data_IF_641638740453
#
_entry.id   IF_641638740453
#
_cell.length_a   1.000
_cell.length_b   1.000
_cell.length_c   1.000
_cell.angle_alpha   90.00
_cell.angle_beta   90.00
_cell.angle_gamma   90.00
#
_symmetry.space_group_name_H-M   'P 1'
#
loop_
_entity.id
_entity.type
_entity.pdbx_description
1 polymer ?
#
# COMPACT_ATOMS: atom_id res chain seq x y z
N UNK A 1 8.33 57.34 1.83
CA UNK A 1 8.39 56.85 0.29
C UNK A 1 8.49 55.19 0.61
N UNK A 2 7.71 54.79 1.26
CA UNK A 2 7.93 53.20 1.49
C UNK A 2 7.28 52.61 0.15
N UNK A 3 8.75 51.12 0.06
CA UNK A 3 8.62 50.76 -1.16
C UNK A 3 7.94 49.51 -0.78
N UNK A 4 6.85 49.25 -1.69
CA UNK A 4 6.24 48.31 -1.42
C UNK A 4 5.97 46.58 -1.98
N UNK A 5 7.05 45.66 -0.44
CA UNK A 5 7.44 44.52 -1.07
C UNK A 5 6.92 43.69 -2.71
N UNK A 6 7.83 43.24 -2.96
CA UNK A 6 7.65 42.51 -4.34
C UNK A 6 7.20 40.89 -4.04
N UNK A 7 6.25 40.83 -5.05
CA UNK A 7 5.67 39.36 -4.98
C UNK A 7 6.70 38.23 -5.40
N UNK A 8 7.06 37.39 -4.42
CA UNK A 8 7.89 36.19 -4.70
C UNK A 8 6.98 35.72 -5.89
N UNK A 9 8.00 35.72 -6.92
CA UNK A 9 7.72 34.47 -7.80
C UNK A 9 7.24 33.39 -8.04
N UNK A 10 6.32 32.41 -8.41
CA UNK A 10 5.59 31.20 -8.04
C UNK A 10 6.71 30.26 -8.42
N UNK A 11 7.49 29.76 -7.75
CA UNK A 11 8.70 29.02 -8.12
C UNK A 11 8.04 27.44 -8.64
N UNK A 12 7.67 27.26 -9.72
CA UNK A 12 7.06 26.14 -10.42
C UNK A 12 8.11 24.81 -9.86
N UNK A 13 7.49 23.96 -9.51
CA UNK A 13 7.92 22.67 -8.57
C UNK A 13 8.88 22.14 -9.77
N UNK A 14 10.06 22.10 -9.76
CA UNK A 14 10.86 21.01 -10.91
C UNK A 14 10.17 19.88 -11.08
N UNK A 15 10.08 19.30 -12.65
CA UNK A 15 9.33 17.78 -12.72
C UNK A 15 10.39 16.86 -12.29
N UNK A 16 9.45 15.74 -11.65
CA UNK A 16 10.10 14.75 -11.25
C UNK A 16 10.81 14.13 -11.97
N UNK A 17 12.26 14.10 -11.59
CA UNK A 17 13.15 13.31 -13.01
C UNK A 17 13.27 11.69 -12.01
N UNK A 18 12.89 10.56 -12.68
CA UNK A 18 12.99 9.28 -12.01
C UNK A 18 14.55 9.36 -11.63
N UNK A 19 15.49 9.19 -13.07
CA UNK A 19 16.90 8.69 -13.16
C UNK A 19 17.64 9.98 -12.46
N UNK A 20 17.42 11.05 -12.04
CA UNK A 20 17.92 11.59 -11.04
C UNK A 20 17.94 11.27 -9.61
N UNK A 21 16.62 10.95 -9.22
CA UNK A 21 16.32 10.35 -7.97
C UNK A 21 16.64 9.09 -8.01
N UNK A 22 17.00 7.91 -8.44
CA UNK A 22 17.77 7.23 -8.43
C UNK A 22 18.96 7.36 -7.99
N UNK A 23 19.75 8.36 -9.01
CA UNK A 23 21.58 8.46 -8.31
C UNK A 23 21.53 9.15 -7.19
N UNK A 24 20.41 10.02 -6.85
CA UNK A 24 20.73 10.95 -5.73
C UNK A 24 20.45 9.77 -4.75
N UNK A 25 19.66 8.86 -4.50
CA UNK A 25 19.54 7.85 -3.38
C UNK A 25 20.29 7.32 -3.08
N UNK A 26 21.07 6.86 -4.37
CA UNK A 26 22.22 5.44 -4.16
C UNK A 26 23.27 5.91 -3.44
N UNK A 27 23.24 7.37 -3.70
CA UNK A 27 24.80 8.19 -3.27
C UNK A 27 24.41 8.33 -2.00
N UNK A 28 22.87 8.42 -1.23
CA UNK A 28 22.67 8.68 -0.09
C UNK A 28 22.86 7.39 0.80
N UNK A 29 22.26 6.27 0.05
CA UNK A 29 23.00 5.22 0.30
C UNK A 29 23.86 4.52 0.82
N UNK A 30 24.87 4.85 0.46
CA UNK A 30 26.73 4.70 -0.08
C UNK A 30 27.08 4.95 1.15
N UNK A 31 26.86 6.43 1.19
CA UNK A 31 27.19 7.60 2.54
C UNK A 31 26.34 6.86 3.98
N UNK A 32 25.35 6.70 3.76
CA UNK A 32 24.71 6.01 5.14
C UNK A 32 25.30 4.85 5.34
N UNK A 33 25.83 3.92 4.75
CA UNK A 33 26.65 2.26 4.82
C UNK A 33 27.83 3.24 5.56
N UNK A 34 28.66 4.26 5.04
CA UNK A 34 29.74 4.67 5.18
C UNK A 34 30.04 5.37 7.15
N UNK A 35 28.57 6.38 6.75
CA UNK A 35 28.59 6.59 8.37
C UNK A 35 27.94 5.19 9.41
N UNK A 36 27.16 4.15 9.05
CA UNK A 36 26.70 3.29 9.51
C UNK A 36 27.25 2.03 8.94
N UNK A 37 28.30 1.20 9.36
CA UNK A 37 28.95 -0.05 8.98
C UNK A 37 28.00 -1.03 9.03
N UNK A 38 27.06 -1.23 10.37
CA UNK A 38 26.37 -2.19 10.09
C UNK A 38 24.48 -2.42 9.52
N UNK A 39 24.61 -1.50 8.28
CA UNK A 39 23.59 -1.33 7.55
C UNK A 39 23.71 -2.64 6.32
N UNK A 40 22.69 -3.31 6.45
CA UNK A 40 23.23 -4.41 5.08
C UNK A 40 22.60 -3.92 3.57
N UNK A 41 23.63 -3.61 2.71
CA UNK A 41 23.85 -3.10 1.20
C UNK A 41 24.35 -4.71 0.60
N UNK A 42 23.65 -5.37 -0.18
CA UNK A 42 23.80 -6.31 -0.90
C UNK A 42 24.59 -5.55 -2.45
N UNK A 43 26.03 -6.16 -2.76
CA UNK A 43 26.94 -6.19 -3.50
C UNK A 43 26.07 -6.69 -4.87
N UNK A 44 25.45 -7.34 -4.99
CA UNK A 44 24.08 -8.49 -6.21
C UNK A 44 23.10 -6.68 -6.54
N UNK A 45 22.79 -5.76 -5.31
CA UNK A 45 21.77 -4.69 -5.77
C UNK A 45 22.83 -3.68 -6.50
N UNK A 46 24.03 -3.26 -5.71
CA UNK A 46 24.49 -2.30 -5.98
C UNK A 46 25.06 -2.68 -8.20
N UNK A 47 25.37 -3.87 -8.04
CA UNK A 47 25.59 -4.43 -9.55
C UNK A 47 24.26 -4.12 -10.52
N UNK A 48 23.23 -3.96 -9.64
CA UNK A 48 22.07 -3.96 -11.04
C UNK A 48 20.93 -2.69 -10.84
N UNK A 49 21.07 -2.17 -9.70
CA UNK A 49 20.09 -0.89 -9.29
C UNK A 49 20.02 0.14 -10.70
N UNK A 50 21.00 0.28 -11.63
CA UNK A 50 20.63 1.23 -13.08
C UNK A 50 20.20 -0.08 -13.92
N UNK A 51 20.17 -1.22 -13.79
CA UNK A 51 19.78 -2.15 -15.25
C UNK A 51 18.34 -1.37 -15.82
N UNK A 52 18.84 -2.28 -16.88
CA UNK A 52 17.03 -1.44 -17.67
C UNK A 52 15.45 -2.10 -16.67
N UNK A 53 15.28 -3.32 -16.45
CA UNK A 53 14.41 -3.89 -15.54
C UNK A 53 14.32 -3.57 -14.26
N UNK A 54 15.30 -3.02 -13.66
CA UNK A 54 15.03 -2.18 -12.18
C UNK A 54 14.49 -0.70 -12.46
N UNK A 55 14.55 -0.24 -13.62
CA UNK A 55 14.66 1.52 -14.29
C UNK A 55 13.11 1.26 -14.30
N UNK A 56 12.66 0.26 -15.50
CA UNK A 56 11.26 -0.43 -15.59
C UNK A 56 10.44 -0.60 -14.29
N UNK A 57 11.01 -1.16 -13.19
CA UNK A 57 10.23 -1.17 -12.28
C UNK A 57 9.51 -0.35 -11.75
N UNK A 58 10.98 0.37 -11.30
CA UNK A 58 10.59 1.87 -10.42
C UNK A 58 9.49 3.06 -11.48
N UNK A 59 9.83 3.02 -12.72
CA UNK A 59 8.38 3.72 -13.26
C UNK A 59 6.87 3.13 -13.65
N UNK A 60 7.22 1.71 -13.53
CA UNK A 60 5.39 1.29 -13.87
C UNK A 60 5.22 1.31 -12.17
N UNK A 61 5.89 1.63 -10.94
CA UNK A 61 5.73 1.60 -9.62
C UNK A 61 5.37 3.14 -8.88
N UNK A 62 5.83 3.71 -10.13
CA UNK A 62 5.58 5.64 -9.65
C UNK A 62 4.58 5.45 -10.05
N UNK A 63 4.16 5.38 -11.29
CA UNK A 63 2.91 5.27 -12.24
C UNK A 63 1.66 5.03 -11.60
N UNK A 64 1.78 3.65 -10.97
CA UNK A 64 0.95 2.72 -10.21
C UNK A 64 0.51 3.93 -8.52
N UNK A 65 1.76 4.18 -8.22
CA UNK A 65 1.71 4.90 -7.08
C UNK A 65 0.88 6.75 -7.39
N UNK A 66 1.03 6.97 -8.39
CA UNK A 66 0.80 8.52 -9.06
C UNK A 66 -1.02 8.08 -9.07
N UNK A 67 -1.51 7.02 -9.78
CA UNK A 67 -2.80 6.77 -9.88
C UNK A 67 -3.57 6.12 -8.36
N UNK A 68 -2.64 5.84 -7.66
CA UNK A 68 -3.40 5.31 -6.37
C UNK A 68 -3.81 6.71 -5.80
N UNK A 69 -2.22 7.74 -5.57
CA UNK A 69 -2.62 9.15 -4.80
C UNK A 69 -3.46 9.90 -5.20
N UNK A 70 -3.81 9.99 -6.94
CA UNK A 70 -5.04 10.55 -7.35
C UNK A 70 -6.64 10.09 -6.71
N UNK A 71 -7.24 8.67 -6.58
CA UNK A 71 -7.61 7.99 -6.41
C UNK A 71 -8.57 8.35 -4.92
N UNK A 72 -7.05 8.38 -3.79
CA UNK A 72 -7.21 8.96 -2.85
C UNK A 72 -7.34 10.54 -2.52
N UNK A 73 -7.12 11.26 -3.69
CA UNK A 73 -7.39 12.55 -3.52
C UNK A 73 -8.86 12.84 -3.71
N UNK A 74 -9.58 12.20 -4.78
CA UNK A 74 -10.84 12.07 -5.05
C UNK A 74 -11.91 10.93 -3.98
N UNK A 75 -11.16 10.39 -3.36
CA UNK A 75 -12.36 9.69 -2.03
C UNK A 75 -12.44 11.04 -0.99
N UNK A 76 -11.10 11.16 -0.66
CA UNK A 76 -11.36 12.40 0.22
C UNK A 76 -12.35 13.59 -0.24
N UNK A 77 -12.06 14.02 -1.34
CA UNK A 77 -13.03 14.79 -1.80
C UNK A 77 -14.37 14.70 -1.20
N UNK A 78 -14.58 13.56 -1.71
CA UNK A 78 -16.15 13.01 -2.12
C UNK A 78 -17.22 12.73 -0.74
N UNK A 79 -15.99 12.37 0.13
CA UNK A 79 -16.24 12.25 1.93
C UNK A 79 -16.41 13.84 2.17
N UNK A 80 -15.94 14.72 1.98
CA UNK A 80 -15.88 16.03 2.37
C UNK A 80 -17.68 16.75 1.75
N UNK A 81 -18.21 16.40 0.28
CA UNK A 81 -19.26 16.70 -0.21
C UNK A 81 -19.92 16.03 0.12
N UNK A 82 -20.26 15.18 0.32
CA UNK A 82 -21.40 13.95 0.92
C UNK A 82 -22.22 13.05 -0.92
N UNK A 83 -21.35 13.30 -1.11
CA UNK A 83 -21.89 13.09 -2.75
C UNK A 83 -21.73 11.77 -3.60
N UNK A 84 -22.63 11.28 -4.43
CA UNK A 84 -22.80 9.76 -4.98
C UNK A 84 -21.38 9.38 -5.79
N UNK A 85 -20.75 8.17 -5.68
CA UNK A 85 -20.01 7.99 -5.97
C UNK A 85 -19.58 8.08 -7.38
N UNK A 86 -19.13 8.47 -7.88
CA UNK A 86 -19.20 8.48 -9.47
C UNK A 86 -18.04 7.95 -10.22
N UNK A 87 -18.88 7.68 -11.67
CA UNK A 87 -18.00 7.08 -13.17
C UNK A 87 -16.67 6.83 -12.84
N UNK A 88 -16.03 8.06 -12.78
CA UNK A 88 -14.37 8.30 -12.75
C UNK A 88 -13.59 7.78 -11.91
N UNK A 89 -14.13 7.52 -10.73
CA UNK A 89 -13.36 6.75 -9.86
C UNK A 89 -13.18 5.16 -9.86
N UNK A 90 -14.61 4.67 -10.43
CA UNK A 90 -14.75 3.44 -10.70
C UNK A 90 -13.51 3.30 -12.07
N UNK A 91 -13.50 3.98 -12.89
CA UNK A 91 -12.52 3.63 -14.06
C UNK A 91 -11.00 3.97 -13.68
N UNK A 92 -10.42 4.85 -12.75
CA UNK A 92 -9.20 4.75 -12.15
C UNK A 92 -8.76 3.92 -11.59
N UNK A 93 -10.13 3.56 -10.72
CA UNK A 93 -10.05 2.10 -9.75
C UNK A 93 -9.14 0.81 -10.93
N UNK A 94 -10.42 0.82 -12.17
CA UNK A 94 -9.79 -0.63 -13.07
C UNK A 94 -8.41 -0.07 -13.96
N UNK A 95 -7.72 1.17 -13.91
CA UNK A 95 -6.22 1.87 -14.22
C UNK A 95 -5.55 1.41 -13.35
N UNK A 96 -5.77 1.45 -12.15
CA UNK A 96 -5.02 0.87 -11.02
C UNK A 96 -5.04 -0.14 -11.21
N UNK A 97 -5.87 -1.32 -11.36
CA UNK A 97 -5.37 -2.66 -11.36
C UNK A 97 -5.09 -3.19 -11.96
N UNK A 98 -4.77 -2.66 -13.63
CA UNK A 98 -4.18 -3.01 -14.56
C UNK A 98 -2.62 -2.59 -14.13
N UNK A 99 -2.32 -1.22 -13.83
CA UNK A 99 -0.89 -1.39 -13.39
C UNK A 99 -0.80 -1.72 -12.58
N UNK A 100 -1.39 -2.48 -11.63
CA UNK A 100 -0.92 -3.11 -10.30
C UNK A 100 -0.58 -4.42 -11.35
N UNK A 101 -1.07 -5.08 -12.19
CA UNK A 101 -0.70 -6.31 -13.12
C UNK A 101 0.90 -6.11 -13.71
N UNK A 102 0.97 -5.11 -14.54
CA UNK A 102 2.07 -4.74 -15.06
C UNK A 102 3.63 -4.79 -13.83
N UNK A 103 3.47 -3.93 -12.82
CA UNK A 103 4.06 -4.20 -12.03
C UNK A 103 4.19 -5.31 -11.39
N UNK A 104 3.01 -6.13 -10.91
CA UNK A 104 3.03 -8.23 -10.76
C UNK A 104 4.02 -8.53 -11.67
N UNK A 105 4.07 -7.93 -13.41
CA UNK A 105 4.97 -8.75 -14.33
C UNK A 105 6.33 -8.20 -14.38
N UNK A 106 6.63 -7.13 -13.88
CA UNK A 106 8.05 -6.67 -14.40
C UNK A 106 9.05 -7.48 -12.44
N UNK A 107 7.98 -7.11 -11.83
CA UNK A 107 8.76 -7.76 -10.39
C UNK A 107 9.30 -9.43 -10.75
N UNK A 108 8.09 -10.24 -11.60
CA UNK A 108 8.31 -11.39 -12.02
C UNK A 108 9.42 -11.58 -12.47
N UNK A 109 9.82 -10.76 -13.57
CA UNK A 109 11.04 -10.43 -15.04
C UNK A 109 11.91 -10.42 -13.81
N UNK A 110 12.30 -9.68 -13.05
CA UNK A 110 12.88 -8.97 -12.23
C UNK A 110 13.67 -10.77 -11.53
N UNK A 111 12.47 -11.31 -10.47
CA UNK A 111 13.26 -12.40 -9.85
C UNK A 111 13.62 -13.60 -10.73
N UNK A 112 12.84 -13.46 -11.84
CA UNK A 112 13.39 -15.08 -12.85
C UNK A 112 15.03 -13.80 -13.35
N UNK A 113 15.35 -12.96 -13.47
CA UNK A 113 16.59 -12.56 -14.06
C UNK A 113 17.83 -12.42 -13.22
N UNK A 114 17.41 -11.76 -11.86
CA UNK A 114 18.65 -11.66 -11.13
C UNK A 114 18.68 -13.05 -10.42
N UNK A 115 18.24 -14.47 -11.18
CA UNK A 115 18.91 -15.84 -11.05
C UNK A 115 18.92 -16.32 -9.42
N UNK A 116 18.10 -16.32 -8.53
CA UNK A 116 18.28 -16.91 -6.99
C UNK A 116 18.99 -17.91 -6.59
N UNK A 117 20.20 -17.55 -6.27
CA UNK A 117 21.58 -18.85 -5.90
C UNK A 117 22.02 -18.61 -4.76
N UNK A 118 21.56 -19.43 -3.85
CA UNK A 118 22.81 -20.51 -3.25
C UNK A 118 22.71 -20.24 -1.19
N UNK A 119 22.06 -18.87 -0.99
CA UNK A 119 21.31 -19.04 -0.01
C UNK A 119 20.17 -17.97 0.51
N UNK A 120 19.01 -18.09 1.13
CA UNK A 120 17.71 -17.50 1.21
C UNK A 120 17.70 -16.04 2.18
N UNK A 121 19.12 -15.71 2.72
CA UNK A 121 19.25 -14.48 3.14
C UNK A 121 20.07 -13.51 2.12
N UNK A 122 20.57 -13.83 1.46
CA UNK A 122 20.99 -12.83 0.54
C UNK A 122 19.98 -12.36 -0.29
N UNK A 123 19.50 -13.44 -0.54
CA UNK A 123 17.71 -12.72 -1.49
C UNK A 123 17.38 -12.16 -0.87
N UNK A 124 16.68 -12.26 0.33
CA UNK A 124 15.67 -11.65 1.34
C UNK A 124 16.46 -10.49 1.54
N UNK A 125 17.68 -10.24 1.64
CA UNK A 125 18.34 -8.57 2.06
C UNK A 125 18.07 -7.95 0.61
N UNK A 126 18.58 -8.39 -0.62
CA UNK A 126 18.25 -8.33 -1.99
C UNK A 126 16.89 -7.43 -2.26
N UNK A 127 15.92 -8.23 -2.04
CA UNK A 127 14.95 -7.49 -1.97
C UNK A 127 13.48 -6.77 -1.55
N UNK A 128 14.82 -6.63 0.42
CA UNK A 128 14.25 -5.77 1.23
C UNK A 128 15.03 -4.74 0.70
N UNK A 129 15.82 -4.57 0.48
CA UNK A 129 16.81 -3.45 -0.01
C UNK A 129 16.09 -2.83 -1.52
N UNK A 130 15.77 -3.65 -2.19
CA UNK A 130 14.35 -3.15 -3.15
C UNK A 130 13.67 -2.05 -2.91
N UNK A 131 12.56 -2.98 -2.13
CA UNK A 131 11.85 -2.19 -1.64
C UNK A 131 11.78 -1.09 -0.67
N UNK A 132 12.86 -1.02 -0.17
CA UNK A 132 13.29 0.34 0.35
C UNK A 132 13.76 1.27 -0.07
N UNK A 133 14.78 1.16 -1.55
CA UNK A 133 15.67 1.78 -2.81
C UNK A 133 14.43 2.50 -3.52
N UNK A 134 12.94 1.91 -3.54
CA UNK A 134 12.41 1.88 -4.65
C UNK A 134 11.42 3.69 -3.63
N UNK A 135 10.60 3.43 -2.12
CA UNK A 135 10.72 4.47 -1.20
C UNK A 135 11.61 5.16 -1.25
N UNK A 136 12.61 5.33 -1.02
CA UNK A 136 14.05 6.19 -1.35
C UNK A 136 13.72 7.09 -2.91
N UNK A 137 13.68 5.98 -3.83
CA UNK A 137 13.57 7.05 -5.13
C UNK A 137 12.14 7.76 -5.35
N UNK A 138 11.53 7.27 -4.98
CA UNK A 138 9.68 8.24 -4.91
C UNK A 138 9.65 8.80 -4.17
N UNK A 139 10.39 9.37 -3.25
CA UNK A 139 10.18 10.34 -1.86
C UNK A 139 10.24 11.49 -2.60
N UNK A 140 11.00 12.00 -3.39
CA UNK A 140 11.23 13.61 -3.90
C UNK A 140 9.71 13.94 -4.60
N UNK A 141 9.00 12.82 -5.04
CA UNK A 141 7.93 13.27 -5.78
C UNK A 141 6.67 13.65 -5.29
N UNK A 142 6.81 12.44 -4.03
CA UNK A 142 5.20 12.58 -3.03
C UNK A 142 5.39 13.66 -2.05
N UNK A 143 4.52 13.99 -1.33
CA UNK A 143 4.42 14.78 0.27
C UNK A 143 4.41 14.12 1.26
N UNK A 144 5.09 14.30 2.20
CA UNK A 144 5.00 13.32 3.30
C UNK A 144 3.73 12.61 3.97
N UNK A 145 2.61 12.75 3.65
CA UNK A 145 1.19 12.31 4.28
C UNK A 145 0.88 11.06 2.79
N UNK A 146 1.25 11.55 1.42
CA UNK A 146 1.65 10.09 0.72
C UNK A 146 2.53 9.56 0.85
N UNK A 147 3.33 9.69 1.61
CA UNK A 147 4.65 8.65 1.53
C UNK A 147 4.07 7.80 2.49
N UNK A 148 3.85 7.97 3.33
CA UNK A 148 3.04 7.13 4.34
C UNK A 148 2.35 6.34 3.75
N UNK A 149 1.37 6.43 2.67
CA UNK A 149 0.26 5.75 2.20
C UNK A 149 1.10 5.03 1.47
N UNK A 150 2.26 5.58 0.89
CA UNK A 150 2.73 4.68 -0.36
C UNK A 150 3.71 3.59 0.13
N UNK A 151 4.56 4.07 1.27
CA UNK A 151 5.35 3.08 1.91
C UNK A 151 4.08 1.68 2.52
N UNK A 152 3.20 2.01 2.95
CA UNK A 152 2.31 1.13 3.59
C UNK A 152 1.55 0.11 2.85
N UNK A 153 1.41 0.82 1.24
CA UNK A 153 1.05 0.19 -0.06
C UNK A 153 2.04 -0.72 -0.40
N UNK A 154 3.13 0.05 -0.71
CA UNK A 154 4.64 -1.23 -1.36
C UNK A 154 4.70 -2.31 -0.55
N UNK A 155 5.19 -1.97 0.89
CA UNK A 155 5.19 -2.94 2.08
C UNK A 155 3.61 -3.93 1.77
N UNK A 156 2.68 -3.97 1.70
CA UNK A 156 1.48 -4.55 1.36
C UNK A 156 1.55 -5.30 -0.06
N UNK A 157 2.02 -4.47 -1.16
CA UNK A 157 2.08 -5.28 -2.46
C UNK A 157 3.15 -6.40 -2.48
N UNK A 158 4.83 -6.11 -1.72
CA UNK A 158 5.94 -6.77 -1.98
C UNK A 158 5.86 -8.27 -0.88
N UNK A 159 5.22 -7.95 0.03
CA UNK A 159 5.28 -8.49 1.69
C UNK A 159 3.52 -8.98 1.70
N UNK A 160 2.51 -8.39 1.02
CA UNK A 160 1.46 -9.10 1.48
C UNK A 160 1.35 -8.05 3.37
N UNK A 161 -0.40 -7.74 3.36
CA UNK A 161 -0.96 -7.26 4.13
C UNK A 161 -1.10 -7.61 6.04
N UNK A 162 -0.65 -9.40 6.27
CA UNK A 162 0.17 -9.94 7.24
C UNK A 162 1.42 -9.49 7.75
N UNK A 163 2.36 -8.65 6.77
CA UNK A 163 3.81 -8.58 6.67
C UNK A 163 4.32 -6.98 6.98
N UNK A 164 2.66 -6.31 6.53
CA UNK A 164 2.65 -4.94 6.63
C UNK A 164 3.14 -4.22 7.58
N UNK A 165 4.31 -4.00 8.37
CA UNK A 165 4.67 -4.00 9.78
C UNK A 165 4.45 -1.95 9.87
N UNK A 166 5.13 -1.40 8.32
CA UNK A 166 4.24 0.34 8.73
C UNK A 166 3.21 0.68 9.51
N UNK A 167 1.75 -0.49 8.50
CA UNK A 167 0.58 0.09 8.94
C UNK A 167 0.59 -0.58 10.14
N UNK A 168 0.91 -1.90 10.80
CA UNK A 168 0.73 -2.28 12.08
C UNK A 168 1.77 -1.19 13.42
N UNK A 169 2.48 -0.34 12.91
CA UNK A 169 2.86 0.36 13.72
C UNK A 169 2.11 1.91 14.09
N UNK A 170 1.64 2.32 12.46
CA UNK A 170 0.99 3.71 12.51
C UNK A 170 -0.45 3.26 13.52
N UNK A 171 -1.11 2.36 13.15
CA UNK A 171 -2.21 1.98 13.96
C UNK A 171 -1.89 1.33 15.10
N UNK A 172 -0.82 1.53 15.42
CA UNK A 172 -0.23 1.16 17.18
C UNK A 172 -0.32 3.12 17.85
N UNK A 173 0.77 3.09 16.97
CA UNK A 173 1.17 4.46 17.39
C UNK A 173 -0.22 5.42 17.74
N UNK A 174 -1.17 5.61 16.87
CA UNK A 174 -2.67 5.99 16.64
C UNK A 174 -3.42 5.53 17.81
N UNK A 175 -3.54 4.41 18.39
CA UNK A 175 -4.15 4.02 19.02
C UNK A 175 -3.35 4.56 20.73
N UNK A 176 -2.29 4.86 20.80
CA UNK A 176 -1.07 4.98 21.54
C UNK A 176 -1.42 6.70 22.03
N UNK A 177 -1.33 7.18 20.33
CA UNK A 177 -2.12 8.91 20.74
C UNK A 177 -3.43 8.73 20.90
N UNK A 178 -4.34 8.11 20.91
CA UNK A 178 -6.09 8.67 21.16
C UNK A 178 -6.17 8.05 22.68
N UNK A 179 -5.64 7.16 22.65
CA UNK A 179 -5.61 6.53 24.36
C UNK A 179 -4.09 6.53 25.31
N UNK A 180 -3.89 7.57 25.09
CA UNK A 180 -2.17 7.64 26.13
C UNK A 180 -2.55 7.00 27.11
N UNK A 181 -3.84 6.33 28.24
CA UNK A 181 -3.71 5.47 29.06
C UNK A 181 -3.64 4.47 29.08
N UNK A 182 -3.30 3.87 27.74
CA UNK A 182 -2.80 2.48 27.28
C UNK A 182 -1.40 2.49 26.95
N UNK A 183 -0.23 3.74 26.86
CA UNK A 183 1.22 3.40 27.55
C UNK A 183 1.44 2.46 28.15
N UNK A 184 2.21 1.19 27.69
CA UNK A 184 1.58 0.10 29.37
C UNK A 184 3.02 0.73 30.32
N UNK A 185 2.53 1.07 31.48
CA UNK A 185 3.30 1.01 32.83
C UNK A 185 4.01 0.22 32.65
N UNK A 186 5.58 -0.38 32.92
CA UNK A 186 6.23 -1.18 33.00
C UNK A 186 6.03 -1.73 34.47
N UNK A 187 5.38 -1.11 35.25
CA UNK A 187 5.14 -1.69 37.15
C UNK A 187 3.86 -2.54 36.56
N UNK A 188 4.07 -3.83 37.13
CA UNK A 188 3.36 -5.45 37.23
C UNK A 188 2.73 -5.00 38.13
N UNK A 189 1.78 -3.69 38.73
CA UNK A 189 1.06 -3.50 40.11
C UNK A 189 -0.01 -4.31 39.90
N UNK A 190 -1.17 -5.16 40.69
CA UNK A 190 -2.42 -5.82 40.47
C UNK A 190 -3.36 -4.83 40.00
N UNK A 191 -3.51 -3.81 41.07
CA UNK A 191 -4.52 -2.85 40.61
C UNK A 191 -4.21 -2.11 38.99
N UNK A 192 -2.96 -1.65 38.85
CA UNK A 192 -2.77 -0.97 37.79
C UNK A 192 -3.04 -2.15 36.36
N UNK A 193 -2.76 -3.35 36.69
CA UNK A 193 -3.94 -4.30 35.89
C UNK A 193 -5.32 -4.69 35.66
N UNK A 194 -5.50 -4.37 36.29
CA UNK A 194 -7.37 -4.10 37.13
C UNK A 194 -7.80 -3.46 36.08
N UNK A 195 -7.17 -2.07 36.28
CA UNK A 195 -7.59 -0.40 35.71
C UNK A 195 -7.48 -0.64 34.31
N UNK A 196 -6.36 -0.99 33.98
CA UNK A 196 -6.09 -1.03 32.38
C UNK A 196 -6.85 -2.17 32.15
N UNK A 197 -7.80 -3.37 32.71
CA UNK A 197 -8.49 -4.46 32.03
C UNK A 197 -9.79 -3.61 31.69
N UNK A 198 -10.38 -3.14 32.83
CA UNK A 198 -11.66 -2.44 32.71
C UNK A 198 -11.34 -1.01 32.00
N UNK A 199 -10.48 -0.71 31.67
CA UNK A 199 -10.34 1.07 30.69
C UNK A 199 -10.18 -0.17 28.89
N UNK A 200 -9.74 -1.13 29.43
CA UNK A 200 -9.64 -2.20 27.45
C UNK A 200 -11.17 -2.07 27.43
N UNK A 201 -12.05 -2.85 28.70
CA UNK A 201 -13.42 -3.15 28.22
C UNK A 201 -14.63 -2.18 27.82
N UNK A 202 -14.06 -0.75 28.71
CA UNK A 202 -14.89 0.67 28.50
C UNK A 202 -14.85 0.43 26.54
N UNK A 203 -13.18 0.48 26.01
CA UNK A 203 -13.58 1.22 24.43
C UNK A 203 -13.91 0.41 23.58
N UNK A 204 -14.12 -1.52 23.92
CA UNK A 204 -14.05 -2.20 23.10
C UNK A 204 -16.04 -2.05 23.20
N UNK A 205 -16.82 -1.76 23.69
CA UNK A 205 -18.20 -1.29 23.73
C UNK A 205 -18.21 0.23 22.57
N UNK A 206 -17.34 1.11 22.93
CA UNK A 206 -17.78 2.63 22.21
C UNK A 206 -17.02 1.92 20.65
N UNK A 207 -15.89 0.88 20.13
CA UNK A 207 -15.54 0.47 19.00
C UNK A 207 -16.89 -0.19 18.36
N UNK A 208 -17.54 -1.08 18.69
CA UNK A 208 -18.93 -1.79 18.35
C UNK A 208 -19.09 -0.98 17.12
N UNK A 209 -19.67 0.51 17.81
CA UNK A 209 -20.67 1.41 17.22
C UNK A 209 -19.70 2.24 15.85
N UNK A 210 -18.67 2.52 15.93
CA UNK A 210 -17.48 3.12 14.71
C UNK A 210 -17.13 2.14 13.43
N UNK A 211 -16.72 0.72 14.18
CA UNK A 211 -16.59 -0.28 12.71
C UNK A 211 -17.96 -0.48 11.80
N UNK A 212 -18.89 0.15 11.74
CA UNK A 212 -20.10 -0.35 10.63
C UNK A 212 -20.18 0.76 9.64
N UNK A 213 -19.00 1.59 9.29
CA UNK A 213 -19.09 2.54 8.52
C UNK A 213 -18.84 2.70 7.27
N UNK A 214 -16.96 1.82 7.57
CA UNK A 214 -16.04 2.77 7.02
C UNK A 214 -15.16 1.30 6.13
N UNK A 215 -15.90 0.53 5.89
CA UNK A 215 -15.50 -0.99 4.94
C UNK A 215 -16.05 -0.80 4.14
N UNK A 216 -16.26 0.30 3.02
CA UNK A 216 -16.98 0.13 1.48
C UNK A 216 -16.12 0.06 0.71
N UNK A 217 -14.61 0.17 0.55
CA UNK A 217 -13.64 0.51 -0.33
C UNK A 217 -13.06 -0.45 -0.71
N UNK A 218 -12.33 -0.79 0.72
CA UNK A 218 -11.10 -2.18 0.96
C UNK A 218 -10.99 -2.88 -0.19
N UNK A 219 -10.25 -3.59 -0.54
CA UNK A 219 -10.28 -5.16 -1.37
C UNK A 219 -10.75 -5.98 -0.09
N UNK A 220 -11.86 -6.38 0.31
CA UNK A 220 -12.04 -7.64 1.27
C UNK A 220 -11.20 -8.07 2.07
N UNK A 221 -10.80 -7.02 3.14
CA UNK A 221 -10.08 -7.44 3.87
C UNK A 221 -10.80 -8.12 5.24
N UNK A 222 -10.99 -9.66 5.30
CA UNK A 222 -11.34 -10.79 6.59
C UNK A 222 -9.93 -10.25 6.99
N UNK A 223 -10.44 -10.83 8.59
CA UNK A 223 -9.57 -10.48 10.00
C UNK A 223 -8.48 -12.19 9.69
N UNK A 224 -7.46 -11.69 9.32
CA UNK A 224 -6.72 -12.84 9.06
C UNK A 224 -6.35 -13.92 10.48
N UNK A 225 -6.55 -14.50 10.55
CA UNK A 225 -6.55 -15.38 11.13
C UNK A 225 -4.81 -16.03 11.15
N UNK A 226 -3.89 -16.39 12.52
CA UNK A 226 -2.30 -17.19 11.93
C UNK A 226 -2.18 -17.62 11.55
N UNK A 227 -3.24 -19.12 10.84
CA UNK A 227 -3.67 -19.98 9.39
C UNK A 227 -3.62 -18.99 8.19
N UNK A 228 -4.40 -18.03 7.96
CA UNK A 228 -4.02 -16.94 7.03
C UNK A 228 -2.84 -16.34 6.81
N UNK A 229 -2.54 -15.82 8.04
CA UNK A 229 -0.76 -15.37 7.31
C UNK A 229 0.32 -15.54 7.54
N UNK A 230 0.44 -17.45 7.50
CA UNK A 230 0.70 -18.26 6.93
C UNK A 230 0.81 -18.58 5.67
N UNK A 231 -0.16 -18.52 5.08
CA UNK A 231 -0.67 -18.48 3.91
C UNK A 231 -0.57 -16.61 2.91
N UNK A 232 -0.35 -15.77 3.37
CA UNK A 232 -0.18 -14.63 2.80
C UNK A 232 0.68 -14.24 1.94
N UNK A 233 0.61 -15.03 0.32
CA UNK A 233 1.38 -14.60 -0.69
C UNK A 233 1.40 -12.69 -0.82
N UNK A 234 2.83 -12.63 -1.28
CA UNK A 234 2.64 -11.10 -1.67
C UNK A 234 1.73 -10.70 -2.85
N UNK A 235 0.67 -9.59 -3.28
CA UNK A 235 -0.17 -9.55 -3.42
C UNK A 235 0.24 -9.87 -5.55
N UNK A 236 1.82 -9.09 -5.66
CA UNK A 236 2.50 -9.25 -7.01
C UNK A 236 2.58 -10.52 -7.12
N UNK A 237 2.73 -11.57 -6.55
CA UNK A 237 3.71 -12.88 -6.67
C UNK A 237 1.28 -13.81 -6.79
N UNK A 238 0.64 -13.20 -6.29
CA UNK A 238 -0.84 -13.65 -6.39
C UNK A 238 -1.50 -13.20 -7.44
N UNK A 239 -0.94 -12.07 -8.24
CA UNK A 239 -1.19 -12.00 -9.71
C UNK A 239 -0.21 -12.50 -10.89
N UNK A 240 1.13 -12.86 -10.60
CA UNK A 240 1.76 -13.67 -11.28
C UNK A 240 1.15 -14.99 -11.52
N UNK A 241 1.05 -15.52 -10.08
CA UNK A 241 1.03 -17.33 -9.70
C UNK A 241 -0.25 -17.49 -9.10
N UNK A 242 -1.87 -17.30 -9.45
CA UNK A 242 -2.65 -17.15 -8.49
C UNK A 242 -2.69 -19.01 -7.86
N UNK A 243 -3.01 -18.83 -6.76
CA UNK A 243 -2.97 -20.12 -6.02
C UNK A 243 -4.37 -21.22 -6.56
N UNK A 244 -4.65 -21.95 -6.42
CA UNK A 244 -6.02 -22.61 -6.93
C UNK A 244 -7.04 -22.24 -5.95
N UNK A 245 -6.46 -21.80 -4.76
CA UNK A 245 -7.61 -21.06 -3.80
C UNK A 245 -8.15 -19.55 -4.41
N UNK A 246 -6.94 -19.11 -5.70
CA UNK A 246 -7.45 -17.97 -5.63
C UNK A 246 -8.29 -17.94 -6.77
N UNK A 247 -7.45 -19.02 -7.44
CA UNK A 247 -8.81 -19.37 -8.60
C UNK A 247 -10.33 -19.24 -8.75
N UNK A 248 -10.21 -20.53 -7.67
CA UNK A 248 -12.33 -20.86 -7.35
C UNK A 248 -12.57 -19.57 -6.58
N UNK A 249 -11.91 -18.49 -5.85
CA UNK A 249 -12.34 -17.29 -5.81
C UNK A 249 -12.98 -16.03 -6.87
N UNK A 250 -11.86 -16.40 -8.01
CA UNK A 250 -12.37 -15.70 -9.34
C UNK A 250 -13.25 -15.99 -9.91
N UNK A 251 -13.63 -17.74 -9.72
CA UNK A 251 -14.38 -18.36 -10.36
C UNK A 251 -15.99 -17.82 -9.54
N UNK A 252 -16.19 -17.84 -8.65
CA UNK A 252 -16.86 -17.72 -7.36
C UNK A 252 -16.87 -16.06 -7.67
N UNK A 253 -16.45 -15.25 -8.00
CA UNK A 253 -16.73 -13.46 -8.19
C UNK A 253 -17.44 -13.49 -9.08
N UNK A 254 -16.41 -14.08 -10.75
CA UNK A 254 -17.19 -14.28 -11.81
C UNK A 254 -18.84 -15.09 -12.01
N UNK A 255 -18.78 -16.34 -11.34
CA UNK A 255 -20.40 -16.11 -11.25
C UNK A 255 -21.15 -15.02 -10.41
N UNK A 256 -20.57 -14.97 -9.29
CA UNK A 256 -21.83 -14.00 -8.77
C UNK A 256 -21.51 -12.99 -9.54
N UNK A 257 -20.56 -11.90 -10.08
CA UNK A 257 -21.30 -11.14 -11.29
C UNK A 257 -22.33 -11.57 -12.58
N UNK A 258 -22.09 -12.81 -13.08
CA UNK A 258 -22.86 -13.20 -14.07
C UNK A 258 -24.30 -13.10 -13.62
N UNK A 259 -24.47 -13.69 -12.17
CA UNK A 259 -26.38 -13.73 -11.74
C UNK A 259 -26.47 -12.13 -11.09
N UNK A 260 -25.89 -11.41 -11.14
CA UNK A 260 -26.53 -9.70 -10.69
C UNK A 260 -26.65 -9.54 -12.59
N UNK A 261 -25.96 -10.12 -13.06
CA UNK A 261 -26.48 -9.05 -14.50
C UNK A 261 -27.55 -9.84 -14.86
N UNK A 262 -27.82 -11.18 -14.70
CA UNK A 262 -29.27 -11.87 -15.06
C UNK A 262 -30.33 -11.26 -14.64
N UNK A 263 -30.32 -10.87 -13.24
CA UNK A 263 -31.36 -10.53 -12.03
C UNK A 263 -31.83 -9.12 -12.68
N UNK A 264 -31.01 -8.52 -13.16
CA UNK A 264 -31.14 -6.82 -13.40
C UNK A 264 -31.90 -6.62 -14.88
N UNK A 265 -31.63 -8.27 -15.58
CA UNK A 265 -32.69 -8.19 -17.15
C UNK A 265 -33.88 -8.94 -17.10
N UNK A 266 -34.39 -8.71 -15.98
CA UNK A 266 -36.21 -9.02 -16.38
C UNK A 266 -37.17 -8.13 -15.62
N UNK A 267 -38.24 -7.33 -15.88
CA UNK A 267 -39.05 -8.41 -16.25
C UNK A 267 -39.98 -8.02 -17.74
N UNK A 268 -39.68 -8.84 -18.49
CA UNK A 268 -40.54 -8.35 -19.93
C UNK A 268 -42.19 -8.19 -19.76
N UNK A 269 -42.57 -6.92 -20.13
CA UNK A 269 -44.05 -6.77 -19.60
C UNK A 269 -44.89 -8.25 -20.43
N UNK A 270 -45.72 -9.19 -19.41
CA UNK A 270 -46.69 -9.92 -19.75
C UNK A 270 -48.05 -8.69 -21.15
N UNK A 271 -47.29 -9.02 -22.18
CA UNK A 271 -48.94 -8.41 -22.90
C UNK A 271 -49.80 -9.63 -22.60
N UNK A 272 -50.66 -8.96 -21.54
CA UNK A 272 -52.42 -9.04 -21.61
C UNK A 272 -52.89 -8.75 -22.77
N UNK A 273 -52.83 -9.64 -24.00
CA UNK A 273 -53.65 -9.66 -25.10
C UNK A 273 -55.22 -10.48 -24.88
N UNK A 274 -56.01 -9.88 -24.48
CA UNK A 274 -57.76 -10.55 -25.11
C UNK A 274 -57.76 -10.92 -25.80
#
# INVERSE_FOLDING_TARGET
>A
MSRAPRKADPVVPAEFNLLNSVENSIKEMIKDKEENPGLILPYSFLDSYNRPEMLELYNTIYDYSKTLTEINTLIKQEEEKQHEYKETTKDLSKQLSEQGKIVAQKYGELILKERIFRKNQDDQNFFETIIYFIVKVLKPAFDRPQLIMLEEELNRLFRGTAFNISERRHKTEEKVKKLPQLKGTSRKDPDSIITNILMRQKILKNKAKIDMSRDRTLPAFVKLTPYKSITARSPLISMLLPSPKDKIREFEEVRKRKAKNTIKLKPLPMNDSC
#
